data_IF_836779010201
#
_entry.id   IF_836779010201
#
_cell.length_a   1.000
_cell.length_b   1.000
_cell.length_c   1.000
_cell.angle_alpha   90.00
_cell.angle_beta   90.00
_cell.angle_gamma   90.00
#
_symmetry.space_group_name_H-M   'P 1'
#
loop_
_entity.id
_entity.type
_entity.pdbx_description
1 polymer ?
#
# COMPACT_ATOMS: atom_id res chain seq x y z
N UNK A 1 -8.81 2.08 2.08
CA UNK A 1 -8.74 1.09 2.71
C UNK A 1 -7.36 0.13 2.37
N UNK A 2 -6.58 -0.26 2.79
CA UNK A 2 -5.53 -1.11 2.33
C UNK A 2 -5.83 -2.79 2.90
N UNK A 3 -5.35 -3.55 2.33
CA UNK A 3 -4.95 -5.24 3.06
C UNK A 3 -3.88 -5.12 2.48
N UNK A 4 -2.37 -5.60 3.22
CA UNK A 4 -1.33 -6.50 2.64
C UNK A 4 -1.20 -7.28 3.09
N UNK A 5 -0.46 -8.22 2.57
CA UNK A 5 -0.42 -9.94 2.94
C UNK A 5 0.74 -10.45 2.97
N UNK A 6 1.31 -10.93 4.03
CA UNK A 6 2.51 -11.10 4.05
C UNK A 6 2.64 -12.72 3.56
N UNK A 7 4.23 -13.06 3.59
CA UNK A 7 4.35 -14.06 2.88
C UNK A 7 4.17 -15.61 3.51
N UNK A 8 3.76 -15.69 5.08
CA UNK A 8 3.36 -16.31 5.61
C UNK A 8 1.50 -16.33 6.10
N UNK A 9 0.99 -15.57 5.06
CA UNK A 9 -0.12 -15.69 4.87
C UNK A 9 -1.18 -14.66 5.12
N UNK A 10 -0.64 -13.59 6.81
CA UNK A 10 -0.98 -13.10 7.56
C UNK A 10 -1.83 -11.59 6.63
N UNK A 11 -2.35 -10.73 7.01
CA UNK A 11 -3.16 -10.01 6.75
C UNK A 11 -2.78 -8.71 7.60
N UNK A 12 -2.25 -7.82 7.01
CA UNK A 12 -2.53 -6.44 7.89
C UNK A 12 -3.34 -4.97 6.75
N UNK A 13 -4.52 -5.08 8.14
CA UNK A 13 -5.23 -3.68 7.47
C UNK A 13 -4.72 -2.06 7.89
N UNK A 14 -5.05 -1.20 6.65
CA UNK A 14 -4.69 0.20 7.20
C UNK A 14 -5.82 0.64 6.89
N UNK A 15 -6.12 1.93 7.32
CA UNK A 15 -7.33 2.88 6.87
C UNK A 15 -6.57 4.12 6.80
N UNK A 16 -7.30 5.12 5.98
CA UNK A 16 -6.34 6.61 5.85
C UNK A 16 -6.69 7.44 7.32
N UNK A 17 -5.47 7.63 7.90
CA UNK A 17 -6.06 8.53 8.92
C UNK A 17 -5.70 9.97 8.77
N UNK A 18 -6.14 11.20 9.11
CA UNK A 18 -6.47 12.66 8.41
C UNK A 18 -5.88 13.70 9.96
N UNK A 19 -4.83 14.63 9.18
CA UNK A 19 -4.58 15.20 10.46
C UNK A 19 -4.83 16.59 10.06
N UNK A 20 -5.11 17.32 10.86
CA UNK A 20 -5.08 19.04 10.97
C UNK A 20 -4.09 19.84 10.22
N UNK A 21 -3.00 18.91 10.72
CA UNK A 21 -1.51 19.14 10.22
C UNK A 21 -1.22 18.64 9.21
N UNK A 22 -1.46 18.83 7.69
CA UNK A 22 -0.97 18.02 6.92
C UNK A 22 -0.06 17.18 6.31
N UNK A 23 1.16 17.23 7.37
CA UNK A 23 2.01 16.56 6.96
C UNK A 23 2.01 15.46 7.43
N UNK A 24 1.37 15.30 9.08
CA UNK A 24 0.58 14.44 9.51
C UNK A 24 -0.15 12.93 9.09
N UNK A 25 -0.79 13.51 8.07
CA UNK A 25 -2.20 12.94 7.38
C UNK A 25 -1.16 11.27 7.63
N UNK A 26 -1.61 10.39 7.72
CA UNK A 26 -1.12 9.35 7.25
C UNK A 26 -2.34 8.25 6.25
N UNK A 27 -1.56 7.75 4.93
CA UNK A 27 -2.51 6.81 4.06
C UNK A 27 -2.60 5.46 4.89
N UNK A 28 -3.21 5.07 3.84
CA UNK A 28 -4.40 3.46 4.65
C UNK A 28 -2.94 2.69 4.24
N UNK A 29 -2.31 3.01 2.76
CA UNK A 29 -1.58 1.72 2.60
C UNK A 29 -0.11 1.74 3.78
N UNK A 30 0.35 3.07 4.03
CA UNK A 30 1.53 3.42 5.10
C UNK A 30 0.97 2.71 6.48
N UNK A 31 0.01 2.89 7.02
CA UNK A 31 -0.11 2.35 7.81
C UNK A 31 -0.49 0.97 8.08
N UNK A 32 -0.79 0.16 7.08
CA UNK A 32 -0.49 -1.33 7.15
C UNK A 32 0.73 -1.94 7.00
N UNK A 33 1.56 -1.05 6.37
CA UNK A 33 2.94 -1.16 6.14
C UNK A 33 3.83 -1.60 7.38
N UNK A 34 3.43 0.03 7.89
CA UNK A 34 4.03 0.51 9.31
C UNK A 34 3.70 -0.73 10.67
N UNK A 35 2.18 -0.87 10.29
CA UNK A 35 1.93 -1.89 11.10
C UNK A 35 2.53 -3.24 11.50
N UNK A 36 2.64 -3.76 9.80
CA UNK A 36 2.90 -4.90 9.92
C UNK A 36 4.78 -5.25 10.24
N UNK A 37 5.47 -4.37 9.62
CA UNK A 37 7.08 -3.67 10.00
C UNK A 37 7.22 -3.51 11.31
N UNK A 38 6.40 -2.87 11.91
CA UNK A 38 6.87 -2.87 13.39
C UNK A 38 6.20 -4.40 14.45
N UNK A 39 5.72 -5.42 13.69
CA UNK A 39 5.58 -6.49 14.29
C UNK A 39 6.71 -7.36 13.60
N UNK A 40 7.89 -6.91 13.25
CA UNK A 40 9.19 -7.53 12.01
C UNK A 40 8.58 -8.56 11.05
N UNK A 41 7.54 -8.39 10.52
CA UNK A 41 7.17 -9.07 9.10
C UNK A 41 7.57 -8.49 8.20
N UNK A 42 8.43 -8.67 7.39
CA UNK A 42 9.84 -8.52 5.79
C UNK A 42 9.22 -8.75 4.89
N UNK A 43 8.88 -9.93 4.87
CA UNK A 43 8.22 -10.22 3.67
C UNK A 43 6.67 -10.35 3.10
N UNK A 44 6.60 -9.86 1.77
CA UNK A 44 4.98 -9.81 1.33
C UNK A 44 4.49 -10.14 -0.05
N UNK A 45 3.61 -10.73 -0.01
CA UNK A 45 3.26 -11.51 -1.30
C UNK A 45 1.94 -10.33 -1.94
N UNK A 46 1.38 -9.84 -1.49
CA UNK A 46 0.16 -8.57 -2.36
C UNK A 46 0.17 -7.24 -1.75
N UNK A 47 -0.30 -6.48 -1.78
CA UNK A 47 -1.07 -5.01 -1.53
C UNK A 47 -2.30 -4.91 -2.18
N UNK A 48 -3.55 -4.63 -1.60
CA UNK A 48 -4.44 -4.17 -2.11
C UNK A 48 -4.82 -3.20 -1.63
N UNK A 49 -5.28 -1.75 -2.47
CA UNK A 49 -5.74 -0.77 -2.24
C UNK A 49 -7.33 -0.61 -2.78
N UNK A 50 -7.82 0.27 -1.29
CA UNK A 50 -9.21 0.28 -2.15
C UNK A 50 -9.77 1.63 -1.33
N UNK A 51 -10.19 2.31 -2.97
CA UNK A 51 -10.64 3.92 -2.72
C UNK A 51 -11.56 4.66 -3.68
N UNK A 52 -12.44 5.27 -3.55
CA UNK A 52 -13.77 5.49 -3.64
C UNK A 52 -13.45 5.42 -5.51
N UNK A 53 -12.37 6.35 -5.76
CA UNK A 53 -12.23 6.39 -7.32
C UNK A 53 -11.07 5.45 -7.80
N UNK A 54 -10.50 4.40 -6.92
CA UNK A 54 -9.38 3.14 -7.15
C UNK A 54 -8.14 3.76 -7.65
N UNK A 55 -8.05 4.93 -6.85
CA UNK A 55 -6.93 6.12 -6.85
C UNK A 55 -5.50 4.80 -6.77
N UNK A 56 -4.34 5.87 -7.47
CA UNK A 56 -3.29 4.54 -7.32
C UNK A 56 -2.69 5.43 -6.02
N UNK A 57 -1.27 4.60 -5.55
CA UNK A 57 -1.18 4.94 -4.27
C UNK A 57 -0.30 6.26 -4.59
N UNK A 58 0.04 7.11 -3.66
CA UNK A 58 -0.01 8.57 -3.68
C UNK A 58 1.68 8.36 -3.85
N UNK A 59 2.61 9.19 -3.76
CA UNK A 59 4.23 9.75 -4.34
C UNK A 59 4.74 8.72 -2.74
N UNK A 60 4.68 9.20 -1.69
CA UNK A 60 5.08 8.77 -0.57
C UNK A 60 4.66 7.18 -0.68
N UNK A 61 3.60 6.62 -0.60
CA UNK A 61 3.63 5.33 -0.43
C UNK A 61 4.07 4.90 -1.68
N UNK A 62 4.28 4.86 -2.69
CA UNK A 62 5.01 4.34 -3.87
C UNK A 62 6.73 4.39 -3.09
N UNK A 63 7.10 5.13 -2.56
CA UNK A 63 8.59 4.80 -2.31
C UNK A 63 8.41 4.02 -1.03
N UNK A 64 7.60 4.02 0.07
CA UNK A 64 7.55 2.89 0.81
C UNK A 64 7.38 1.49 0.47
N UNK A 65 6.40 1.16 -0.37
CA UNK A 65 6.26 0.07 -1.04
C UNK A 65 7.41 -0.48 -1.78
N UNK A 66 8.59 0.38 -2.51
CA UNK A 66 9.62 0.11 -3.15
C UNK A 66 10.31 -0.10 -2.12
N UNK A 67 10.88 0.46 -1.10
CA UNK A 67 11.56 0.02 -0.25
C UNK A 67 11.36 -1.03 1.03
N UNK A 68 10.11 -1.21 1.06
CA UNK A 68 9.50 -2.75 2.01
C UNK A 68 8.90 -3.86 1.19
N UNK A 69 8.55 -3.28 0.33
CA UNK A 69 7.67 -4.55 -0.18
C UNK A 69 8.50 -5.03 -1.82
N UNK A 70 9.10 -4.27 -2.07
CA UNK A 70 9.85 -4.72 -3.54
C UNK A 70 8.75 -4.89 -4.40
N UNK A 71 9.31 -6.17 -5.45
CA UNK A 71 8.25 -6.63 -6.71
C UNK A 71 6.78 -7.18 -6.54
N UNK A 72 6.38 -6.88 -5.68
CA UNK A 72 4.75 -7.82 -5.41
C UNK A 72 3.81 -6.57 -6.04
N UNK A 73 2.61 -7.79 -6.39
CA UNK A 73 1.64 -7.42 -7.15
C UNK A 73 0.82 -6.07 -6.52
N UNK A 74 0.62 -4.55 -7.07
CA UNK A 74 -0.64 -3.87 -6.26
C UNK A 74 -1.73 -3.72 -7.18
N UNK A 75 -2.95 -4.33 -6.06
CA UNK A 75 -4.31 -4.03 -6.32
C UNK A 75 -4.69 -2.96 -6.38
N UNK A 76 -5.63 -2.71 -7.03
CA UNK A 76 -6.54 -0.85 -6.70
C UNK A 76 -7.89 -0.84 -7.10
N UNK A 77 -8.77 -1.07 -6.38
CA UNK A 77 -10.06 -0.86 -6.86
C UNK A 77 -11.27 0.57 -5.55
N UNK A 78 -12.45 0.21 -6.73
CA UNK A 78 -13.11 0.86 -5.70
C UNK A 78 -14.19 0.28 -4.85
N UNK A 79 -13.30 -0.85 -4.74
CA UNK A 79 -14.67 -2.00 -3.32
C UNK A 79 -16.15 -2.33 -4.11
N UNK A 80 -16.74 -1.89 -5.11
CA UNK A 80 -18.13 -1.86 -5.68
C UNK A 80 -18.21 -2.88 -6.67
N UNK A 81 -17.74 -2.84 -7.64
CA UNK A 81 -17.58 -3.36 -8.86
C UNK A 81 -16.54 -4.46 -8.69
N UNK A 82 -16.63 -5.85 -9.01
CA UNK A 82 -15.49 -6.86 -9.41
C UNK A 82 -14.19 -6.61 -10.26
N UNK A 83 -13.87 -5.74 -10.72
CA UNK A 83 -13.10 -5.38 -11.37
C UNK A 83 -12.25 -4.38 -10.45
N UNK A 84 -10.80 -4.91 -10.72
CA UNK A 84 -9.87 -4.42 -10.19
C UNK A 84 -8.47 -4.31 -11.52
N UNK A 85 -7.62 -3.33 -10.70
CA UNK A 85 -6.80 -3.28 -11.66
C UNK A 85 -5.26 -3.78 -10.75
N UNK A 86 -4.36 -3.75 -11.93
CA UNK A 86 -3.16 -4.36 -11.18
C UNK A 86 -1.92 -3.37 -11.49
N UNK A 87 -1.01 -3.23 -10.60
CA UNK A 87 0.44 -2.26 -11.08
C UNK A 87 1.13 -3.30 -10.42
N UNK A 88 2.54 -2.38 -10.89
CA UNK A 88 4.00 -2.84 -10.64
C UNK A 88 4.12 -1.67 -10.29
N UNK A 89 4.93 -1.68 -9.06
CA UNK A 89 6.32 -0.44 -8.78
C UNK A 89 7.15 -0.48 -9.26
N UNK A 90 7.49 -0.46 -10.17
CA UNK A 90 8.95 -0.06 -11.28
C UNK A 90 7.66 0.74 -12.07
N UNK A 91 6.59 0.44 -12.63
CA UNK A 91 5.54 1.44 -13.25
C UNK A 91 5.44 2.80 -12.46
N UNK A 92 4.86 2.42 -11.33
CA UNK A 92 4.11 3.28 -10.81
C UNK A 92 5.28 4.73 -9.91
N UNK A 93 6.86 4.04 -9.83
CA UNK A 93 7.75 4.56 -9.55
C UNK A 93 9.50 4.25 -10.19
N UNK A 94 9.25 4.38 -11.65
CA UNK A 94 10.85 4.53 -12.34
C UNK A 94 12.10 4.71 -11.89
N UNK A 95 11.77 6.05 -10.84
CA UNK A 95 13.43 6.27 -10.24
C UNK A 95 13.08 6.59 -9.04
N UNK A 96 13.29 5.28 -8.36
CA UNK A 96 13.01 5.42 -6.77
C UNK A 96 14.49 5.61 -5.70
N UNK A 97 14.55 6.39 -4.93
CA UNK A 97 15.71 6.43 -4.29
C UNK A 97 16.06 5.24 -3.77
N UNK A 98 17.09 5.12 -3.48
CA UNK A 98 17.89 3.40 -2.91
C UNK A 98 17.25 2.09 -4.21
#
# INVERSE_FOLDING_TARGET
>A
GCALLSDDDKVFLGCNIESAAYPSTMCAERVAIYSALSQGITKFKAIAIVSKEAAKPCGPCRQIIHEYLGDIPIYTSNGIEENYETHSIKKLLPYPFG
#
